data_IF_534552139954
#
_entry.id   IF_534552139954
#
_cell.length_a   1.000
_cell.length_b   1.000
_cell.length_c   1.000
_cell.angle_alpha   90.00
_cell.angle_beta   90.00
_cell.angle_gamma   90.00
#
_symmetry.space_group_name_H-M   'P 1'
#
loop_
_entity.id
_entity.type
_entity.pdbx_description
1 polymer ?
#
# COMPACT_ATOMS: atom_id res chain seq x y z
N UNK A 1 5.80 -4.73 -3.63
CA UNK A 1 5.25 -5.71 -2.73
C UNK A 1 5.63 -5.71 -1.21
N UNK A 2 5.06 -5.64 0.05
CA UNK A 2 5.46 -5.29 1.24
C UNK A 2 4.44 -6.00 2.10
N UNK A 3 4.98 -6.84 3.53
CA UNK A 3 4.35 -7.36 4.07
C UNK A 3 4.59 -6.18 5.34
N UNK A 4 3.26 -6.84 6.29
CA UNK A 4 3.06 -5.84 7.09
C UNK A 4 3.97 -6.27 8.63
N UNK A 5 4.59 -5.19 9.63
CA UNK A 5 5.50 -5.46 10.26
C UNK A 5 5.12 -6.94 11.09
N UNK A 6 3.73 -7.02 11.65
CA UNK A 6 3.21 -8.18 12.30
C UNK A 6 3.20 -9.74 11.48
N UNK A 7 4.00 -9.69 9.95
CA UNK A 7 3.37 -10.72 9.18
C UNK A 7 2.34 -11.50 8.75
N UNK A 8 1.22 -10.45 9.41
CA UNK A 8 -0.46 -10.92 8.82
C UNK A 8 -0.96 -10.52 7.40
N UNK A 9 -0.66 -9.64 6.86
CA UNK A 9 -0.82 -8.92 5.59
C UNK A 9 0.21 -9.29 4.47
N UNK A 10 -0.14 -9.22 3.25
CA UNK A 10 0.51 -9.04 2.37
C UNK A 10 -0.18 -8.33 1.43
N UNK A 11 0.52 -7.03 0.87
CA UNK A 11 0.36 -5.59 0.09
C UNK A 11 1.14 -6.00 -1.36
N UNK A 12 0.08 -6.17 -2.47
CA UNK A 12 1.08 -5.68 -3.75
C UNK A 12 0.19 -4.77 -4.65
N UNK A 13 1.07 -3.92 -5.03
CA UNK A 13 0.78 -3.37 -6.10
C UNK A 13 0.40 -3.30 -7.60
N UNK A 14 -0.54 -3.29 -8.05
CA UNK A 14 -0.75 -3.53 -9.62
C UNK A 14 -0.81 -2.40 -10.37
N UNK A 15 -0.62 -2.22 -11.80
CA UNK A 15 0.03 -1.18 -12.63
C UNK A 15 -1.13 -1.56 -13.76
N UNK A 16 -1.08 -0.96 -14.84
CA UNK A 16 -2.40 -0.46 -16.02
C UNK A 16 -3.51 -0.46 -15.63
N UNK A 17 -4.28 -0.94 -16.49
CA UNK A 17 -5.77 -0.71 -15.81
C UNK A 17 -6.23 -1.16 -14.45
N UNK A 18 -5.58 -1.99 -13.89
CA UNK A 18 -6.09 -2.23 -12.30
C UNK A 18 -5.79 -1.06 -11.53
N UNK A 19 -4.56 -0.24 -11.56
CA UNK A 19 -4.33 0.85 -10.46
C UNK A 19 -4.93 0.37 -9.19
N UNK A 20 -4.44 -0.66 -8.70
CA UNK A 20 -5.01 -1.19 -6.87
C UNK A 20 -4.02 -1.71 -6.09
N UNK A 21 -3.85 -1.62 -4.96
CA UNK A 21 -3.18 -2.55 -4.56
C UNK A 21 -3.95 -4.02 -3.80
N UNK A 22 -3.55 -4.94 -4.38
CA UNK A 22 -4.13 -6.35 -3.91
C UNK A 22 -3.32 -6.63 -2.65
N UNK A 23 -4.45 -6.89 -1.95
CA UNK A 23 -4.38 -7.21 -0.33
C UNK A 23 -4.59 -8.42 0.09
N UNK A 24 -3.62 -9.06 1.04
CA UNK A 24 -3.87 -10.72 1.26
C UNK A 24 -3.68 -11.23 2.43
N UNK A 25 -4.26 -11.61 3.33
CA UNK A 25 -4.22 -12.44 4.66
C UNK A 25 -2.99 -13.43 4.39
N UNK A 26 -2.19 -13.71 5.21
CA UNK A 26 -0.86 -14.96 5.21
C UNK A 26 -0.88 -15.35 5.84
N UNK A 27 -1.17 -16.80 6.00
CA UNK A 27 -1.29 -17.73 6.66
C UNK A 27 -0.22 -18.51 7.17
N UNK A 28 0.24 -18.19 8.86
CA UNK A 28 1.30 -18.01 9.16
C UNK A 28 1.84 -19.38 9.49
N UNK A 29 1.22 -20.98 9.48
CA UNK A 29 1.32 -21.83 9.01
C UNK A 29 1.92 -22.41 7.85
N UNK A 30 1.95 -22.29 6.67
CA UNK A 30 1.99 -22.64 5.78
C UNK A 30 2.15 -21.43 4.68
N UNK A 31 2.56 -20.19 4.62
CA UNK A 31 2.98 -19.16 4.33
C UNK A 31 1.92 -19.20 3.15
N UNK A 32 0.51 -19.69 2.62
CA UNK A 32 -0.52 -19.35 1.42
C UNK A 32 -0.96 -18.16 1.64
N UNK A 33 -1.30 -17.24 0.49
CA UNK A 33 -2.13 -16.14 0.89
C UNK A 33 -3.61 -16.53 0.36
N UNK A 34 -4.49 -15.53 1.50
CA UNK A 34 -5.58 -15.52 0.84
C UNK A 34 -6.17 -14.12 0.70
N UNK A 35 -6.63 -13.73 -0.71
CA UNK A 35 -7.54 -12.44 -0.90
C UNK A 35 -8.23 -12.01 -0.08
N UNK A 36 -7.75 -10.63 0.45
CA UNK A 36 -8.85 -9.66 1.39
C UNK A 36 -9.44 -8.94 0.95
N UNK A 37 -9.50 -8.12 0.03
CA UNK A 37 -9.15 -6.55 -1.38
C UNK A 37 -8.58 -6.88 -2.03
N UNK A 38 -9.24 -5.40 -2.83
CA UNK A 38 -8.30 -4.51 -3.82
C UNK A 38 -8.50 -3.03 -3.40
N UNK A 39 -7.84 -2.40 -3.03
CA UNK A 39 -7.96 -0.84 -2.46
C UNK A 39 -7.45 -0.24 -4.19
N UNK A 40 -8.24 0.40 -4.83
CA UNK A 40 -8.03 1.70 -6.00
C UNK A 40 -7.11 2.48 -5.40
N UNK A 41 -5.90 3.01 -6.05
CA UNK A 41 -4.72 3.95 -5.67
C UNK A 41 -5.18 5.74 -5.63
N UNK A 42 -6.23 5.23 -6.36
CA UNK A 42 -6.48 6.54 -6.53
C UNK A 42 -6.01 7.63 -7.66
N UNK A 43 -5.17 7.03 -8.19
CA UNK A 43 -4.47 7.93 -9.13
C UNK A 43 -3.74 6.53 -10.09
N UNK A 44 -2.92 6.55 -11.13
CA UNK A 44 -1.57 6.10 -11.88
C UNK A 44 -0.68 5.75 -11.70
N UNK A 45 -0.65 4.61 -12.42
CA UNK A 45 1.05 3.55 -12.27
C UNK A 45 1.29 3.64 -10.56
N UNK A 46 1.04 2.82 -10.10
CA UNK A 46 1.24 2.78 -8.57
C UNK A 46 2.86 2.26 -8.44
N UNK A 47 4.02 2.73 -8.93
CA UNK A 47 5.46 2.17 -8.52
C UNK A 47 5.96 2.32 -7.71
N UNK A 48 5.49 2.37 -6.49
CA UNK A 48 5.76 1.86 -5.14
C UNK A 48 4.64 2.23 -4.04
N UNK A 49 4.95 1.88 -3.12
CA UNK A 49 3.92 2.30 -1.51
C UNK A 49 4.90 1.69 -0.75
N UNK A 50 4.64 2.43 0.52
CA UNK A 50 5.10 1.57 1.93
C UNK A 50 4.19 2.08 2.81
N UNK A 51 4.41 1.15 3.93
CA UNK A 51 3.55 1.23 5.14
C UNK A 51 4.59 1.85 6.18
N UNK A 52 3.66 2.47 6.30
CA UNK A 52 4.70 3.35 7.95
C UNK A 52 5.41 3.09 8.87
N UNK A 53 6.32 3.23 9.98
CA UNK A 53 6.59 2.37 10.97
C UNK A 53 5.43 1.85 12.29
N UNK A 54 4.47 3.30 11.99
CA UNK A 54 3.53 2.61 12.86
C UNK A 54 2.72 1.59 12.76
N UNK A 55 2.77 1.18 12.05
CA UNK A 55 1.72 0.64 11.23
C UNK A 55 0.07 1.39 10.43
N UNK A 56 -0.04 2.22 11.13
CA UNK A 56 -0.97 2.64 10.75
C UNK A 56 -1.40 3.17 9.46
N UNK A 57 -0.37 3.51 8.26
CA UNK A 57 -0.74 4.37 7.34
C UNK A 57 0.27 3.29 6.65
N UNK A 58 -0.23 3.17 4.85
CA UNK A 58 0.56 3.00 3.75
C UNK A 58 0.29 4.00 2.44
N UNK A 59 1.34 4.66 2.13
CA UNK A 59 1.83 5.60 1.15
C UNK A 59 1.91 5.18 -0.02
N UNK A 60 0.99 5.23 -1.10
CA UNK A 60 0.88 5.02 -2.38
C UNK A 60 1.87 6.18 -3.48
N UNK A 61 2.70 5.56 -3.90
CA UNK A 61 3.15 6.94 -4.84
C UNK A 61 3.20 5.96 -6.20
N UNK A 62 1.85 7.41 -6.75
CA UNK A 62 1.43 7.06 -7.92
C UNK A 62 2.18 8.04 -9.16
N UNK A 63 3.47 7.34 -9.88
CA UNK A 63 4.06 7.83 -10.49
C UNK A 63 3.49 8.79 -11.97
N UNK A 64 2.38 8.48 -12.59
CA UNK A 64 1.52 9.31 -13.31
C UNK A 64 1.06 10.06 -13.48
N UNK A 65 0.14 9.81 -12.01
CA UNK A 65 0.05 11.36 -11.28
C UNK A 65 0.11 12.03 -10.83
N UNK A 66 1.17 12.08 -10.14
CA UNK A 66 2.33 13.27 -9.89
C UNK A 66 2.49 13.11 -8.10
N UNK A 67 1.75 11.94 -7.78
CA UNK A 67 1.44 12.25 -6.79
C UNK A 67 1.35 10.87 -5.30
N UNK A 68 1.43 11.36 -4.03
CA UNK A 68 1.31 10.34 -3.35
C UNK A 68 0.15 10.12 -2.40
N UNK A 69 -0.46 9.20 -2.76
CA UNK A 69 -1.98 8.53 -1.93
C UNK A 69 -1.73 7.91 -0.64
N UNK A 70 -2.14 8.86 0.93
CA UNK A 70 -2.37 8.63 2.07
C UNK A 70 -3.23 7.12 2.37
N UNK A 71 -3.11 6.23 2.63
CA UNK A 71 -4.40 4.83 2.89
C UNK A 71 -4.38 5.17 4.83
N UNK A 72 -5.33 4.79 5.86
CA UNK A 72 -5.30 4.39 6.92
C UNK A 72 -5.33 2.98 6.57
N UNK A 73 -4.51 2.11 7.64
CA UNK A 73 -5.18 0.72 7.25
C UNK A 73 -5.56 0.25 8.71
N UNK A 74 -6.21 -0.53 8.69
CA UNK A 74 -6.96 -1.53 9.75
C UNK A 74 -5.63 -3.16 9.76
N UNK A 75 -5.24 -2.40 10.76
CA UNK A 75 -4.26 -3.79 11.46
C UNK A 75 -5.24 -5.06 11.82
N UNK A 76 -6.13 -5.26 11.92
CA UNK A 76 -7.00 -6.28 11.88
C UNK A 76 -7.51 -7.15 10.69
N UNK A 77 -7.63 -6.43 9.48
CA UNK A 77 -8.65 -6.55 8.37
C UNK A 77 -7.61 -6.80 7.42
N UNK A 78 -6.69 -5.74 7.56
CA UNK A 78 -5.61 -5.73 6.05
C UNK A 78 -6.41 -4.44 5.23
N UNK A 79 -7.39 -4.54 5.49
CA UNK A 79 -8.20 -3.33 4.72
C UNK A 79 -7.54 -2.02 4.39
N UNK A 80 -7.64 -1.37 3.71
CA UNK A 80 -7.20 0.07 3.16
C UNK A 80 -8.20 1.12 3.19
N UNK A 81 -8.58 2.34 4.05
CA UNK A 81 -9.88 3.51 4.20
C UNK A 81 -8.67 4.48 3.09
N UNK A 82 -9.33 5.80 2.49
CA UNK A 82 -8.64 6.87 2.07
C UNK A 82 -8.78 7.68 2.98
N UNK A 83 -7.44 8.32 3.69
CA UNK A 83 -7.46 9.78 4.22
C UNK A 83 -7.46 10.99 4.04
N UNK A 84 -7.78 10.69 2.71
CA UNK A 84 -8.06 12.15 1.92
C UNK A 84 -6.91 13.13 1.80
N UNK A 85 -5.88 12.40 2.37
CA UNK A 85 -4.29 13.51 2.50
C UNK A 85 -3.82 12.96 1.33
N UNK A 86 -2.59 13.62 0.79
CA UNK A 86 -2.06 13.74 -0.55
C UNK A 86 -0.71 14.49 -0.33
N UNK A 87 0.23 14.19 -1.12
CA UNK A 87 1.68 15.00 -1.18
C UNK A 87 2.13 14.92 -2.81
N UNK A 88 1.79 16.24 -3.02
CA UNK A 88 2.15 16.90 -4.70
C UNK A 88 3.57 16.61 -4.46
N UNK A 89 4.23 15.86 -5.90
CA UNK A 89 5.50 15.17 -6.37
C UNK A 89 5.75 15.02 -7.60
N UNK A 90 6.62 15.77 -8.80
CA UNK A 90 6.82 14.76 -9.90
C UNK A 90 7.05 13.80 -9.58
N UNK A 91 6.34 12.54 -10.18
CA UNK A 91 6.91 10.89 -11.02
C UNK A 91 7.17 9.99 -9.47
N UNK A 92 6.56 9.77 -8.31
CA UNK A 92 7.43 9.53 -7.02
C UNK A 92 7.04 7.65 -7.93
N UNK A 93 8.34 7.26 -7.16
CA UNK A 93 8.66 6.34 -7.84
C UNK A 93 9.60 5.23 -6.82
N UNK A 94 10.09 5.79 -5.52
CA UNK A 94 10.27 5.32 -4.10
C UNK A 94 10.04 5.97 -2.91
N UNK A 95 9.70 5.23 -1.91
CA UNK A 95 9.34 5.46 -0.62
C UNK A 95 10.42 4.78 0.33
N UNK A 96 11.16 5.39 1.51
CA UNK A 96 12.00 5.23 2.25
C UNK A 96 11.48 6.20 3.49
N UNK A 97 11.93 5.01 4.77
CA UNK A 97 11.59 5.63 6.17
C UNK A 97 13.05 5.68 6.52
N UNK A 98 13.63 6.92 7.00
CA UNK A 98 14.82 7.05 7.97
C UNK A 98 14.56 7.13 9.41
N UNK A 99 15.60 6.72 9.94
CA UNK A 99 15.29 6.51 11.65
C UNK A 99 15.74 7.82 11.94
N UNK A 100 15.53 8.40 12.72
CA UNK A 100 16.33 9.47 13.38
C UNK A 100 16.91 9.03 14.06
#
# INVERSE_FOLDING_TARGET
>A
MHLSADGKFLYASNRGDANNIAIYRVNKTDGKLTIVGFQPVLGKAPRNFSIDPSGKFLLCANQDSNEIVIFKRNKNTGLLTDTGKRIDIPKPVCIKWVKK
#
